data_IF_708749084068
#
_entry.id   IF_708749084068
#
_cell.length_a   1.000
_cell.length_b   1.000
_cell.length_c   1.000
_cell.angle_alpha   90.00
_cell.angle_beta   90.00
_cell.angle_gamma   90.00
#
_symmetry.space_group_name_H-M   'P 1'
#
loop_
_entity.id
_entity.type
_entity.pdbx_description
1 polymer ?
#
# COMPACT_ATOMS: atom_id res chain seq x y z
N UNK A 1 54.72 -17.15 -26.52
CA UNK A 1 53.86 -15.87 -25.75
C UNK A 1 52.33 -16.42 -25.86
N UNK A 2 51.77 -17.51 -25.48
CA UNK A 2 51.01 -18.26 -25.11
C UNK A 2 50.43 -18.85 -24.15
N UNK A 3 51.67 -19.37 -23.23
CA UNK A 3 51.35 -20.02 -22.11
C UNK A 3 51.16 -18.98 -20.63
N UNK A 4 51.59 -17.82 -21.08
CA UNK A 4 51.85 -17.03 -19.77
C UNK A 4 50.15 -16.50 -19.77
N UNK A 5 48.93 -16.63 -20.88
CA UNK A 5 47.64 -16.27 -20.55
C UNK A 5 46.47 -17.24 -20.05
N UNK A 6 47.11 -18.13 -20.24
CA UNK A 6 46.06 -19.61 -19.61
C UNK A 6 46.42 -19.60 -18.03
N UNK A 7 47.45 -18.47 -17.82
CA UNK A 7 47.91 -18.81 -15.55
C UNK A 7 47.26 -17.49 -15.68
N UNK A 8 46.74 -16.80 -16.12
CA UNK A 8 46.16 -15.43 -15.39
C UNK A 8 44.70 -15.70 -15.60
N UNK A 9 43.93 -16.69 -16.27
CA UNK A 9 42.51 -17.61 -15.96
C UNK A 9 42.15 -18.19 -15.45
N UNK A 10 43.50 -19.00 -14.73
CA UNK A 10 43.36 -20.03 -13.57
C UNK A 10 43.30 -19.52 -12.13
N UNK A 11 43.93 -18.15 -12.21
CA UNK A 11 44.19 -17.41 -11.13
C UNK A 11 43.11 -16.43 -10.87
N UNK A 12 42.23 -16.16 -11.40
CA UNK A 12 40.47 -15.37 -11.22
C UNK A 12 39.81 -16.35 -10.50
N UNK A 13 40.06 -17.31 -11.09
CA UNK A 13 38.79 -18.92 -11.03
C UNK A 13 39.38 -19.38 -9.18
N UNK A 14 40.59 -19.30 -8.90
CA UNK A 14 41.16 -19.04 -7.35
C UNK A 14 40.98 -18.41 -6.34
N UNK A 15 40.53 -16.92 -6.79
CA UNK A 15 40.61 -16.10 -6.11
C UNK A 15 39.03 -15.39 -5.73
N UNK A 16 37.88 -16.10 -6.86
CA UNK A 16 36.61 -15.76 -6.95
C UNK A 16 36.17 -16.98 -5.74
N UNK A 17 37.20 -17.61 -4.96
CA UNK A 17 36.44 -18.45 -3.58
C UNK A 17 36.09 -17.66 -2.68
N UNK A 18 36.29 -16.56 -2.07
CA UNK A 18 36.52 -16.01 -0.86
C UNK A 18 35.19 -15.04 -1.06
N UNK A 19 33.89 -15.60 -0.85
CA UNK A 19 32.65 -14.73 -0.45
C UNK A 19 31.41 -15.50 -0.64
N UNK A 20 31.23 -17.08 -0.88
CA UNK A 20 29.91 -17.51 -0.85
C UNK A 20 29.49 -17.16 0.54
N UNK A 21 28.98 -16.59 0.46
CA UNK A 21 28.31 -16.34 1.92
C UNK A 21 27.29 -17.66 2.06
N UNK A 22 28.15 -18.58 3.17
CA UNK A 22 27.20 -20.19 3.12
C UNK A 22 26.78 -20.45 4.33
N UNK A 23 25.87 -19.50 4.19
CA UNK A 23 24.50 -19.11 5.35
C UNK A 23 23.52 -19.01 4.68
N UNK A 24 23.17 -19.94 3.69
CA UNK A 24 22.32 -19.89 2.74
C UNK A 24 21.25 -20.66 3.46
N UNK A 25 19.75 -20.49 4.31
CA UNK A 25 18.97 -21.40 4.77
C UNK A 25 17.44 -22.13 3.32
N UNK A 26 17.86 -23.10 2.87
CA UNK A 26 16.91 -23.84 1.78
C UNK A 26 15.60 -23.57 2.15
N UNK A 27 14.76 -23.10 1.47
CA UNK A 27 13.23 -23.77 1.99
C UNK A 27 12.83 -25.00 2.29
N UNK A 28 13.49 -25.90 2.48
CA UNK A 28 13.39 -27.48 2.45
C UNK A 28 13.63 -27.31 4.14
N UNK A 29 14.96 -26.71 4.61
CA UNK A 29 15.57 -26.49 5.54
C UNK A 29 14.70 -25.92 6.74
N UNK A 30 13.87 -24.74 5.96
CA UNK A 30 12.69 -23.87 6.96
C UNK A 30 11.28 -24.40 6.90
N UNK A 31 11.37 -25.56 6.09
CA UNK A 31 10.00 -26.56 6.09
C UNK A 31 9.98 -27.80 7.31
N UNK A 32 11.82 -27.62 7.70
CA UNK A 32 11.56 -29.16 8.50
C UNK A 32 11.95 -28.55 10.10
N UNK A 33 12.16 -27.10 10.35
CA UNK A 33 12.95 -26.39 11.69
C UNK A 33 11.27 -24.96 11.78
N UNK A 34 10.97 -24.91 10.72
CA UNK A 34 9.80 -23.68 10.73
C UNK A 34 8.02 -24.12 10.67
N UNK A 35 7.23 -23.38 11.65
CA UNK A 35 5.81 -23.44 11.20
C UNK A 35 4.99 -23.43 9.97
N UNK A 36 4.27 -24.11 9.66
CA UNK A 36 4.04 -23.47 8.45
C UNK A 36 2.54 -24.07 8.19
N UNK A 37 1.57 -23.21 8.26
CA UNK A 37 0.21 -23.54 7.94
C UNK A 37 0.06 -23.62 6.18
N UNK A 38 -0.17 -24.75 5.95
CA UNK A 38 -0.87 -24.85 4.27
C UNK A 38 -2.56 -25.28 4.15
N UNK A 39 -3.00 -25.01 3.13
CA UNK A 39 -4.49 -24.74 2.69
C UNK A 39 -4.26 -24.74 1.41
N UNK A 40 -5.66 -25.33 0.92
CA UNK A 40 -5.71 -25.02 -0.62
C UNK A 40 -6.25 -23.50 -0.65
N UNK A 41 -6.51 -22.71 0.73
CA UNK A 41 -6.56 -21.31 -0.23
C UNK A 41 -5.58 -20.62 -0.65
N UNK A 42 -5.85 -19.40 -0.94
CA UNK A 42 -4.76 -18.96 -2.03
C UNK A 42 -5.54 -17.50 -2.26
N UNK A 43 -4.30 -16.65 -2.77
CA UNK A 43 -4.05 -15.21 -2.74
C UNK A 43 -4.41 -14.74 -0.81
N UNK A 44 -3.08 -15.03 -0.05
CA UNK A 44 -2.81 -14.22 1.19
C UNK A 44 -2.99 -13.05 1.09
N UNK A 45 -3.33 -12.15 0.97
CA UNK A 45 -3.42 -10.71 0.38
C UNK A 45 -3.59 -9.57 1.87
N UNK A 46 -4.30 -10.04 2.77
CA UNK A 46 -4.51 -9.17 3.92
C UNK A 46 -4.09 -9.94 5.25
N UNK A 47 -3.16 -9.21 6.31
CA UNK A 47 -2.66 -9.78 7.37
C UNK A 47 -2.92 -8.57 8.95
N UNK A 48 -3.71 -9.47 9.49
CA UNK A 48 -3.49 -8.34 11.13
C UNK A 48 -2.92 -9.08 12.18
N UNK A 49 -2.66 -8.40 12.76
CA UNK A 49 -1.86 -9.81 14.46
C UNK A 49 -2.13 -9.33 15.65
N UNK A 50 -2.66 -9.94 16.01
CA UNK A 50 -3.57 -9.37 17.48
C UNK A 50 -3.19 -10.28 18.79
N UNK A 51 -1.91 -9.33 19.14
CA UNK A 51 -1.10 -9.65 20.29
C UNK A 51 -1.84 -10.07 21.50
N UNK A 52 -3.08 -9.37 21.65
CA UNK A 52 -4.23 -9.48 23.06
C UNK A 52 -4.18 -10.85 22.92
N UNK A 53 -4.59 -11.52 21.71
CA UNK A 53 -5.69 -12.92 21.87
C UNK A 53 -4.58 -13.84 21.59
N UNK A 54 -3.20 -13.42 21.31
CA UNK A 54 -2.72 -14.53 20.71
C UNK A 54 -2.69 -15.13 19.31
N UNK A 55 -2.93 -14.08 18.75
CA UNK A 55 -3.84 -15.02 17.26
C UNK A 55 -3.28 -13.90 15.61
N UNK A 56 -3.53 -14.32 14.53
CA UNK A 56 -3.17 -13.76 13.32
C UNK A 56 -4.24 -14.18 12.61
N UNK A 57 -5.02 -12.88 11.57
CA UNK A 57 -5.74 -13.10 10.88
C UNK A 57 -5.24 -12.80 9.34
N UNK A 58 -5.52 -13.60 8.95
CA UNK A 58 -5.44 -13.54 7.48
C UNK A 58 -6.69 -13.63 6.37
N UNK A 59 -6.45 -12.59 5.88
CA UNK A 59 -7.35 -12.73 4.30
C UNK A 59 -7.22 -13.07 3.33
N UNK A 60 -7.80 -14.63 2.89
CA UNK A 60 -7.77 -14.91 1.52
C UNK A 60 -8.27 -14.62 0.39
N UNK A 61 -8.35 -15.59 -0.50
CA UNK A 61 -9.69 -15.24 -1.54
C UNK A 61 -10.97 -16.61 -0.56
N UNK A 62 -11.83 -15.73 -0.73
CA UNK A 62 -13.54 -16.26 -0.15
C UNK A 62 -13.07 -16.68 1.60
N UNK A 63 -12.36 -16.30 2.41
CA UNK A 63 -12.30 -16.48 3.46
C UNK A 63 -11.37 -15.74 4.62
N UNK A 64 -12.02 -15.98 5.56
CA UNK A 64 -10.88 -15.40 6.65
C UNK A 64 -9.97 -16.66 7.62
N UNK A 65 -9.00 -16.53 7.85
CA UNK A 65 -7.96 -17.39 8.28
C UNK A 65 -7.52 -17.10 9.39
N UNK A 66 -7.99 -17.65 10.82
CA UNK A 66 -7.27 -17.26 12.30
C UNK A 66 -6.51 -18.60 12.44
N UNK A 67 -5.33 -18.01 13.04
CA UNK A 67 -4.30 -19.13 13.46
C UNK A 67 -3.72 -18.47 14.47
N UNK A 68 -3.28 -19.31 15.72
CA UNK A 68 -2.49 -19.08 16.94
C UNK A 68 -0.95 -18.34 16.24
N UNK A 69 -0.79 -17.29 16.99
CA UNK A 69 0.43 -16.44 16.73
C UNK A 69 1.71 -17.25 16.77
N UNK A 70 1.63 -18.49 18.00
CA UNK A 70 2.51 -18.89 18.76
C UNK A 70 3.33 -19.96 17.18
N UNK A 71 2.02 -20.89 17.31
CA UNK A 71 2.34 -22.03 16.31
C UNK A 71 1.81 -22.29 14.69
N UNK A 72 0.71 -20.98 14.80
CA UNK A 72 -0.18 -21.21 13.68
C UNK A 72 -1.12 -22.58 13.24
N UNK A 73 -1.60 -22.77 14.31
CA UNK A 73 -2.81 -23.55 14.62
C UNK A 73 -3.88 -23.05 14.05
N UNK A 74 -4.75 -23.82 13.24
CA UNK A 74 -6.19 -23.14 13.01
C UNK A 74 -6.81 -23.14 14.07
N UNK A 75 -7.71 -21.67 14.38
CA UNK A 75 -8.19 -21.44 15.31
C UNK A 75 -9.83 -21.38 14.58
N UNK A 76 -9.99 -21.01 13.27
CA UNK A 76 -11.33 -20.50 12.53
C UNK A 76 -11.09 -20.49 11.39
N UNK A 77 -11.87 -20.91 10.22
CA UNK A 77 -11.57 -20.58 8.72
C UNK A 77 -13.11 -20.02 8.67
N UNK A 78 -13.23 -18.96 8.34
CA UNK A 78 -14.62 -18.59 8.38
C UNK A 78 -14.54 -18.04 6.81
N UNK A 79 -15.74 -18.95 5.92
CA UNK A 79 -15.76 -18.61 4.64
C UNK A 79 -17.02 -18.16 4.89
N UNK A 80 -16.43 -16.71 3.39
CA UNK A 80 -16.79 -15.02 3.22
C UNK A 80 -17.20 -15.19 1.87
N UNK A 81 -17.99 -16.16 0.87
CA UNK A 81 -17.85 -16.08 -0.38
C UNK A 81 -18.78 -15.08 -1.00
N UNK A 82 -18.72 -14.10 -2.37
CA UNK A 82 -19.77 -13.30 -3.17
C UNK A 82 -20.86 -14.80 -3.50
N UNK A 83 -22.07 -14.33 -3.27
CA UNK A 83 -23.10 -14.85 -3.49
C UNK A 83 -23.38 -15.12 -5.04
N UNK A 84 -23.92 -16.71 -5.58
CA UNK A 84 -23.80 -16.96 -7.18
C UNK A 84 -24.59 -15.71 -8.05
N UNK A 85 -25.52 -15.57 -7.74
CA UNK A 85 -25.21 -14.09 -8.63
C UNK A 85 -24.57 -12.93 -8.89
N UNK A 86 -23.82 -12.68 -8.14
CA UNK A 86 -23.16 -11.59 -7.98
C UNK A 86 -22.26 -12.18 -8.74
N UNK A 87 -21.47 -13.28 -8.84
CA UNK A 87 -20.53 -13.77 -9.69
C UNK A 87 -20.84 -13.67 -11.19
N UNK A 88 -21.87 -14.19 -11.12
CA UNK A 88 -22.62 -14.55 -12.78
C UNK A 88 -22.47 -12.89 -13.42
N UNK A 89 -23.13 -11.90 -12.65
CA UNK A 89 -23.39 -10.62 -12.93
C UNK A 89 -21.53 -9.93 -13.37
N UNK A 90 -20.69 -10.24 -12.45
CA UNK A 90 -19.50 -10.26 -12.73
C UNK A 90 -18.49 -10.83 -13.72
N UNK A 91 -18.79 -11.86 -13.84
CA UNK A 91 -18.64 -12.75 -15.17
C UNK A 91 -19.03 -12.22 -16.21
N UNK A 92 -20.36 -11.99 -16.51
CA UNK A 92 -20.85 -10.98 -17.76
C UNK A 92 -19.97 -10.33 -18.38
N UNK A 93 -19.51 -9.47 -16.97
CA UNK A 93 -18.77 -7.91 -17.52
C UNK A 93 -17.32 -8.03 -17.87
N UNK A 94 -16.96 -9.00 -17.44
CA UNK A 94 -15.15 -9.29 -17.01
C UNK A 94 -14.50 -10.59 -18.04
N UNK A 95 -15.37 -11.78 -18.33
CA UNK A 95 -14.99 -12.92 -18.80
C UNK A 95 -14.13 -12.87 -18.58
N UNK A 96 -14.04 -13.21 -16.58
CA UNK A 96 -12.63 -14.02 -16.27
C UNK A 96 -13.35 -14.55 -14.35
N UNK A 97 -13.69 -15.68 -14.41
CA UNK A 97 -14.08 -16.19 -13.09
C UNK A 97 -13.33 -16.18 -11.74
N UNK A 98 -11.77 -16.05 -12.46
CA UNK A 98 -10.97 -15.88 -10.66
C UNK A 98 -10.84 -14.36 -10.28
N UNK A 99 -11.58 -13.67 -11.48
CA UNK A 99 -11.36 -12.19 -10.95
C UNK A 99 -12.90 -11.75 -10.43
N UNK A 100 -13.93 -12.70 -10.33
CA UNK A 100 -15.32 -12.56 -9.79
C UNK A 100 -15.48 -13.27 -8.73
N UNK A 101 -14.06 -13.38 -7.74
CA UNK A 101 -14.73 -14.08 -6.59
C UNK A 101 -14.23 -12.79 -4.95
N UNK A 102 -14.41 -13.21 -4.46
CA UNK A 102 -14.05 -12.36 -3.00
C UNK A 102 -12.74 -12.57 -2.31
N UNK A 103 -11.96 -11.87 -2.71
CA UNK A 103 -10.61 -11.35 -2.02
C UNK A 103 -10.85 -10.42 -0.93
N UNK A 104 -10.31 -10.85 -0.11
CA UNK A 104 -10.43 -10.46 1.54
C UNK A 104 -9.13 -9.07 1.52
N UNK A 105 -9.44 -7.77 1.59
CA UNK A 105 -8.09 -7.10 1.75
C UNK A 105 -7.89 -5.86 3.02
N UNK A 106 -8.99 -5.48 3.99
CA UNK A 106 -8.68 -5.12 4.88
C UNK A 106 -8.97 -5.91 5.82
N UNK A 107 -8.54 -5.81 7.06
CA UNK A 107 -8.75 -6.68 8.09
C UNK A 107 -8.33 -5.53 9.30
N UNK A 108 -9.26 -4.53 9.77
CA UNK A 108 -8.60 -3.51 10.66
C UNK A 108 -9.30 -4.10 11.98
N UNK A 109 -8.25 -4.16 12.43
CA UNK A 109 -8.80 -4.55 14.30
C UNK A 109 -8.95 -3.29 15.37
N UNK A 110 -10.05 -3.33 16.08
CA UNK A 110 -10.43 -2.09 16.53
C UNK A 110 -10.45 -2.83 18.21
N UNK A 111 -9.28 -1.47 18.91
CA UNK A 111 -8.83 -2.39 20.62
C UNK A 111 -10.07 -1.68 21.54
N UNK A 112 -10.58 -0.94 21.06
CA UNK A 112 -11.45 -0.07 22.42
C UNK A 112 -12.67 -1.11 22.59
N UNK A 113 -13.48 -1.66 20.99
CA UNK A 113 -14.60 -2.44 21.53
C UNK A 113 -14.20 -4.02 20.90
N UNK A 114 -13.38 -3.93 20.55
CA UNK A 114 -12.82 -5.50 20.14
C UNK A 114 -13.86 -5.91 18.79
N UNK A 115 -13.60 -5.19 18.24
CA UNK A 115 -14.01 -5.37 16.49
C UNK A 115 -13.01 -5.31 15.48
N UNK A 116 -13.72 -5.79 14.40
CA UNK A 116 -12.67 -6.30 13.24
C UNK A 116 -13.51 -5.86 12.10
N UNK A 117 -12.85 -4.88 11.57
CA UNK A 117 -13.15 -4.50 10.21
C UNK A 117 -13.12 -5.46 9.29
N UNK A 118 -13.80 -6.30 8.85
CA UNK A 118 -13.49 -7.25 7.20
C UNK A 118 -14.02 -6.37 5.76
N UNK A 119 -13.01 -6.45 5.07
CA UNK A 119 -13.36 -5.64 3.63
C UNK A 119 -13.21 -6.60 2.79
N UNK A 120 -13.49 -7.19 1.43
CA UNK A 120 -13.59 -7.52 0.54
C UNK A 120 -14.04 -7.01 -1.03
N UNK A 121 -13.47 -7.92 -2.03
CA UNK A 121 -13.83 -7.12 -3.78
C UNK A 121 -15.20 -7.20 -3.82
N UNK A 122 -15.83 -8.86 -3.07
CA UNK A 122 -16.78 -9.23 -3.70
C UNK A 122 -17.18 -9.36 -5.06
N UNK A 123 -16.36 -9.87 -5.70
CA UNK A 123 -16.58 -9.78 -7.38
C UNK A 123 -16.98 -8.30 -7.71
N UNK A 124 -16.26 -7.58 -7.51
CA UNK A 124 -16.35 -5.89 -8.47
C UNK A 124 -17.33 -5.52 -7.69
N UNK A 125 -17.84 -5.65 -6.48
CA UNK A 125 -18.40 -5.29 -5.91
C UNK A 125 -17.93 -5.06 -4.12
N UNK A 126 -17.44 -4.29 -3.91
CA UNK A 126 -16.33 -4.19 -2.55
C UNK A 126 -17.80 -3.88 -1.36
N UNK A 127 -17.71 -4.64 -0.40
CA UNK A 127 -18.57 -5.19 0.80
C UNK A 127 -17.59 -4.90 2.04
N UNK A 128 -18.07 -4.05 2.82
CA UNK A 128 -17.33 -4.55 4.51
C UNK A 128 -18.19 -5.36 5.38
N UNK A 129 -18.03 -5.98 6.90
CA UNK A 129 -18.50 -6.49 8.07
C UNK A 129 -17.86 -5.98 8.70
N UNK A 130 -18.35 -6.01 10.32
CA UNK A 130 -17.76 -6.26 11.57
C UNK A 130 -17.92 -7.62 12.17
N UNK A 131 -17.29 -8.19 12.41
CA UNK A 131 -17.28 -9.14 13.20
C UNK A 131 -15.93 -9.08 14.44
N UNK A 132 -16.56 -10.39 15.36
CA UNK A 132 -15.43 -10.21 16.66
C UNK A 132 -14.55 -11.14 16.58
N UNK A 133 -13.16 -10.22 16.59
CA UNK A 133 -11.91 -11.46 16.32
C UNK A 133 -11.87 -12.51 17.24
N UNK A 134 -12.23 -13.04 18.20
CA UNK A 134 -12.20 -13.94 18.96
C UNK A 134 -13.56 -15.05 17.99
N UNK A 135 -14.62 -14.50 17.65
CA UNK A 135 -15.46 -15.50 16.90
C UNK A 135 -16.03 -14.56 15.36
N UNK A 136 -15.30 -15.38 14.44
CA UNK A 136 -15.81 -14.78 13.25
C UNK A 136 -17.13 -14.44 13.00
N UNK A 137 -17.68 -15.81 12.92
CA UNK A 137 -19.42 -16.12 13.29
C UNK A 137 -20.51 -15.40 13.92
N UNK A 138 -19.84 -14.82 15.04
CA UNK A 138 -20.48 -14.32 15.95
C UNK A 138 -20.69 -12.18 15.37
N UNK A 139 -22.06 -12.33 15.02
CA UNK A 139 -22.24 -11.11 14.84
C UNK A 139 -22.58 -9.81 15.97
N UNK A 140 -21.99 -8.32 15.86
CA UNK A 140 -21.72 -7.88 16.66
C UNK A 140 -23.10 -6.87 16.57
N UNK A 141 -23.86 -6.84 15.75
CA UNK A 141 -24.91 -5.95 15.66
C UNK A 141 -26.88 -6.68 14.93
N UNK A 142 -27.78 -6.37 15.80
CA UNK A 142 -28.71 -7.33 15.06
C UNK A 142 -29.12 -6.95 13.67
N UNK A 143 -28.92 -6.32 12.80
CA UNK A 143 -28.65 -6.50 11.54
C UNK A 143 -27.10 -6.87 10.56
N UNK A 144 -26.78 -7.64 10.06
CA UNK A 144 -25.29 -8.05 9.42
C UNK A 144 -25.77 -6.57 8.46
N UNK A 145 -25.34 -5.20 8.88
CA UNK A 145 -25.38 -4.39 7.97
C UNK A 145 -24.17 -4.38 6.77
N UNK A 146 -24.59 -5.10 5.94
CA UNK A 146 -23.26 -4.42 4.83
C UNK A 146 -23.04 -3.27 4.37
N UNK A 147 -21.95 -2.91 4.54
CA UNK A 147 -21.67 -1.90 4.64
C UNK A 147 -20.65 -1.55 2.96
N UNK A 148 -20.90 -0.42 2.38
CA UNK A 148 -19.65 -0.05 1.14
C UNK A 148 -18.65 -0.19 1.45
N UNK A 149 -18.51 -1.15 0.83
CA UNK A 149 -16.40 -0.89 0.67
C UNK A 149 -16.06 0.13 -0.33
N UNK A 150 -16.75 0.44 -0.99
CA UNK A 150 -16.17 1.23 -1.96
C UNK A 150 -15.06 2.49 -1.31
N UNK A 151 -13.85 2.50 -2.39
CA UNK A 151 -13.05 3.73 -1.36
C UNK A 151 -12.12 2.50 -0.17
N UNK A 152 -13.12 1.55 0.68
CA UNK A 152 -12.15 0.70 1.43
C UNK A 152 -11.55 -0.52 0.92
N UNK A 153 -12.20 -0.90 0.24
CA UNK A 153 -11.48 -2.17 -0.53
C UNK A 153 -11.18 -2.30 -1.95
N UNK A 154 -10.62 -2.61 -2.85
CA UNK A 154 -10.53 -2.27 -4.61
C UNK A 154 -11.52 -3.28 -4.77
N UNK A 155 -12.03 -3.05 -6.41
CA UNK A 155 -12.76 -3.75 -6.83
C UNK A 155 -12.50 -5.00 -7.22
N UNK A 156 -10.93 -4.69 -7.94
CA UNK A 156 -9.71 -5.32 -8.37
C UNK A 156 -8.78 -6.16 -7.53
N UNK A 157 -8.82 -7.40 -7.64
CA UNK A 157 -8.11 -7.97 -6.65
C UNK A 157 -6.18 -7.70 -6.63
N UNK A 158 -6.13 -7.38 -7.53
CA UNK A 158 -4.87 -6.82 -7.97
C UNK A 158 -4.44 -5.11 -8.04
N UNK A 159 -5.83 -4.68 -7.47
CA UNK A 159 -5.01 -2.98 -7.21
C UNK A 159 -4.62 -3.24 -5.69
N UNK A 160 -3.73 -2.49 -5.76
CA UNK A 160 -3.02 -1.68 -4.56
C UNK A 160 -4.13 -1.34 -3.44
N UNK A 161 -3.88 -1.70 -2.00
CA UNK A 161 -4.57 -1.07 -0.98
C UNK A 161 -4.01 -0.84 -0.28
N UNK A 162 -3.72 -0.21 0.73
CA UNK A 162 -3.11 0.68 2.36
C UNK A 162 -4.59 0.87 2.95
N UNK A 163 -4.33 0.98 3.77
CA UNK A 163 -5.12 0.96 5.32
C UNK A 163 -4.68 1.10 6.73
N UNK A 164 -5.71 2.53 7.62
CA UNK A 164 -5.07 2.16 8.67
C UNK A 164 -6.65 2.90 9.52
N UNK A 165 -6.88 2.22 10.66
CA UNK A 165 -7.77 2.82 11.50
C UNK A 165 -7.49 3.14 12.56
N UNK A 166 -8.14 4.47 12.98
CA UNK A 166 -7.89 5.52 13.66
C UNK A 166 -8.71 6.06 14.41
N UNK A 167 -8.40 5.28 15.52
CA UNK A 167 -10.09 5.16 16.87
C UNK A 167 -11.45 4.61 16.41
N UNK A 168 -12.03 5.46 15.43
CA UNK A 168 -13.33 4.79 15.16
C UNK A 168 -13.05 5.32 13.39
N UNK A 169 -12.23 5.84 13.11
CA UNK A 169 -11.94 6.32 11.80
C UNK A 169 -10.96 5.54 10.60
N UNK A 170 -11.59 5.35 9.72
CA UNK A 170 -10.97 4.37 8.51
C UNK A 170 -10.48 5.07 7.24
N UNK A 171 -8.88 4.85 7.60
CA UNK A 171 -8.30 5.81 6.45
C UNK A 171 -7.56 4.62 5.25
N UNK A 172 -8.24 5.30 4.21
CA UNK A 172 -7.97 3.86 3.45
C UNK A 172 -7.37 4.43 1.88
N UNK A 173 -6.49 4.12 1.15
CA UNK A 173 -6.37 4.09 -0.01
C UNK A 173 -5.87 3.09 -1.26
N UNK A 174 -7.01 3.29 -2.21
CA UNK A 174 -6.99 2.53 -2.87
C UNK A 174 -7.56 2.73 -4.09
N UNK A 175 -7.93 1.63 -5.56
CA UNK A 175 -8.58 1.99 -6.66
C UNK A 175 -9.53 1.85 -6.72
N UNK A 176 -10.97 2.66 -6.72
CA UNK A 176 -12.03 2.30 -6.73
C UNK A 176 -12.30 2.20 -8.33
N UNK A 177 -13.11 1.31 -9.11
CA UNK A 177 -13.88 1.27 -10.20
C UNK A 177 -15.73 0.98 -10.58
N UNK A 178 -15.99 2.10 -9.97
CA UNK A 178 -17.60 2.00 -9.91
C UNK A 178 -17.92 1.99 -11.53
N UNK A 179 -17.36 2.02 -12.49
CA UNK A 179 -17.64 1.80 -13.81
C UNK A 179 -16.69 0.97 -14.42
N UNK A 180 -16.69 -0.45 -15.03
CA UNK A 180 -15.82 -1.04 -15.59
C UNK A 180 -14.81 -0.55 -16.14
N UNK A 181 -13.40 0.02 -16.44
CA UNK A 181 -12.35 0.20 -16.99
C UNK A 181 -12.23 1.66 -16.16
N UNK A 182 -12.98 2.33 -15.60
CA UNK A 182 -12.88 3.66 -15.08
C UNK A 182 -12.08 3.87 -13.68
N UNK A 183 -11.02 3.31 -13.74
CA UNK A 183 -10.23 3.65 -12.26
C UNK A 183 -10.47 4.81 -11.90
N UNK A 184 -10.64 4.85 -10.62
CA UNK A 184 -10.98 6.29 -9.51
C UNK A 184 -9.83 6.03 -8.27
N UNK A 185 -8.32 6.12 -8.34
CA UNK A 185 -7.81 6.09 -7.47
C UNK A 185 -8.02 7.17 -6.45
N UNK A 186 -8.10 6.86 -5.35
CA UNK A 186 -8.56 7.70 -4.11
C UNK A 186 -7.48 7.63 -2.68
N UNK A 187 -7.72 8.62 -1.91
CA UNK A 187 -7.38 8.80 -0.34
C UNK A 187 -8.30 8.32 0.45
N UNK A 188 -9.06 8.00 1.35
CA UNK A 188 -10.29 8.28 1.76
C UNK A 188 -10.36 7.58 3.52
N UNK A 189 -11.07 9.40 4.21
CA UNK A 189 -11.64 8.49 5.34
C UNK A 189 -13.01 8.19 6.10
N UNK A 190 -13.51 7.43 6.22
CA UNK A 190 -14.38 6.68 6.45
C UNK A 190 -15.01 6.73 7.87
N UNK A 191 -16.21 6.60 8.61
CA UNK A 191 -16.75 6.15 9.25
C UNK A 191 -16.68 7.23 10.24
N UNK A 192 -16.11 8.86 10.04
CA UNK A 192 -15.84 9.71 10.72
C UNK A 192 -17.41 10.65 11.13
N UNK A 193 -17.45 10.71 12.58
CA UNK A 193 -19.01 11.53 12.95
C UNK A 193 -19.02 13.12 11.89
N UNK A 194 -18.40 13.47 11.37
CA UNK A 194 -18.44 14.42 10.50
C UNK A 194 -19.01 14.49 9.19
N UNK A 195 -18.19 13.67 8.08
CA UNK A 195 -18.07 13.71 6.82
C UNK A 195 -16.92 12.92 6.82
N UNK A 196 -17.42 12.20 5.25
CA UNK A 196 -16.54 11.14 4.74
C UNK A 196 -15.73 12.11 4.02
N UNK A 197 -14.57 12.09 3.96
CA UNK A 197 -13.95 13.21 3.04
C UNK A 197 -13.13 12.02 2.07
N UNK A 198 -12.69 12.84 1.07
CA UNK A 198 -11.29 12.28 -0.07
C UNK A 198 -10.30 13.08 -0.64
N UNK A 199 -9.47 12.34 -1.11
CA UNK A 199 -8.29 13.26 -2.81
C UNK A 199 -10.16 13.32 -4.05
N UNK A 200 -9.47 14.45 -4.74
CA UNK A 200 -10.30 15.00 -5.46
C UNK A 200 -9.91 14.21 -6.51
N UNK A 201 -11.51 14.11 -7.35
CA UNK A 201 -11.58 12.90 -8.14
C UNK A 201 -11.63 13.45 -9.77
N UNK A 202 -11.19 12.66 -10.18
CA UNK A 202 -10.40 12.81 -11.44
C UNK A 202 -9.49 14.04 -11.73
N UNK A 203 -9.10 14.65 -10.80
CA UNK A 203 -7.85 15.34 -10.85
C UNK A 203 -6.28 14.39 -10.52
N UNK A 204 -5.53 14.84 -11.79
CA UNK A 204 -4.26 13.88 -11.49
C UNK A 204 -3.20 14.79 -11.47
N UNK A 205 -3.28 15.88 -10.75
CA UNK A 205 -2.21 16.52 -9.61
C UNK A 205 -2.15 16.25 -8.09
N UNK A 206 -3.83 15.73 -7.82
CA UNK A 206 -3.85 14.81 -6.69
C UNK A 206 -3.30 13.36 -6.81
N UNK A 207 -3.81 12.63 -7.60
CA UNK A 207 -3.39 11.14 -7.83
C UNK A 207 -3.05 10.77 -9.35
N UNK A 208 -2.31 10.33 -9.67
CA UNK A 208 -2.22 9.71 -11.31
C UNK A 208 -1.43 8.27 -10.87
N UNK A 209 -2.57 7.03 -11.64
CA UNK A 209 -1.87 6.13 -11.33
C UNK A 209 -1.56 5.42 -10.53
N UNK A 210 -1.87 6.19 -9.02
CA UNK A 210 -0.58 5.27 -7.99
C UNK A 210 -0.69 4.06 -7.31
N UNK A 211 -0.30 3.02 -7.01
CA UNK A 211 0.46 1.86 -6.47
C UNK A 211 0.32 2.45 -4.73
N UNK A 212 -0.39 1.88 -3.95
CA UNK A 212 -0.11 2.29 -2.62
C UNK A 212 0.22 1.23 -1.89
N UNK A 213 1.30 1.69 -1.17
CA UNK A 213 2.05 0.55 -0.22
C UNK A 213 1.56 0.79 0.98
N UNK A 214 1.61 1.65 1.85
CA UNK A 214 1.15 1.97 3.45
C UNK A 214 0.56 3.31 3.87
N UNK A 215 -0.29 3.40 4.79
CA UNK A 215 -0.63 4.25 5.82
C UNK A 215 0.06 4.30 6.98
N UNK A 216 0.38 5.47 7.50
CA UNK A 216 1.25 5.60 9.17
C UNK A 216 0.32 6.82 9.56
N UNK A 217 0.05 6.37 10.96
CA UNK A 217 -0.42 7.13 12.04
C UNK A 217 0.61 8.08 12.76
N UNK A 218 1.18 9.21 12.54
CA UNK A 218 2.27 9.87 13.11
C UNK A 218 1.41 10.97 13.33
N UNK A 219 1.25 11.44 14.67
CA UNK A 219 0.93 12.39 15.28
C UNK A 219 1.75 13.98 14.58
N UNK A 220 0.70 14.94 14.23
CA UNK A 220 -0.67 15.66 14.52
C UNK A 220 -1.04 14.73 12.85
N UNK A 221 -0.40 13.85 11.99
CA UNK A 221 -0.91 13.99 10.47
C UNK A 221 -1.05 12.42 10.38
N UNK A 222 -1.95 12.35 9.01
CA UNK A 222 -2.09 10.35 8.78
C UNK A 222 -1.08 10.37 7.71
N UNK A 223 0.29 9.79 6.94
CA UNK A 223 0.78 9.59 5.74
C UNK A 223 0.53 8.72 5.10
N UNK A 224 0.46 9.20 3.82
CA UNK A 224 0.17 7.88 2.62
C UNK A 224 1.10 7.43 1.80
N UNK A 225 1.78 6.18 1.99
CA UNK A 225 2.63 5.61 1.04
C UNK A 225 2.87 5.23 0.07
N UNK A 226 3.17 5.73 -1.59
CA UNK A 226 2.56 5.38 -2.45
C UNK A 226 3.42 5.30 -3.88
N UNK A 227 3.71 5.09 -4.91
CA UNK A 227 4.25 5.36 -6.19
C UNK A 227 3.12 5.71 -7.22
N UNK A 228 3.70 6.77 -7.88
CA UNK A 228 2.44 6.59 -9.42
C UNK A 228 3.38 7.51 -10.23
N UNK A 229 2.71 8.01 -11.36
CA UNK A 229 2.91 8.56 -12.37
C UNK A 229 3.46 9.97 -12.38
N UNK A 230 4.81 10.07 -12.61
CA UNK A 230 5.22 11.77 -12.35
C UNK A 230 4.44 12.60 -13.12
N UNK A 231 3.89 13.64 -13.10
CA UNK A 231 3.22 14.81 -14.42
C UNK A 231 4.85 15.92 -14.10
N UNK A 232 5.42 16.36 -13.14
CA UNK A 232 6.51 16.83 -12.82
C UNK A 232 7.45 16.73 -14.03
N UNK A 233 7.67 15.44 -14.90
CA UNK A 233 8.90 15.40 -15.34
C UNK A 233 8.15 14.48 -17.16
N UNK A 234 7.24 14.68 -17.22
CA UNK A 234 6.77 13.95 -18.50
C UNK A 234 6.87 14.42 -19.73
N UNK A 235 7.43 15.53 -19.89
CA UNK A 235 8.26 15.81 -20.65
C UNK A 235 9.58 15.09 -21.04
N UNK A 236 10.13 14.53 -19.75
CA UNK A 236 11.45 13.77 -20.37
C UNK A 236 10.88 12.36 -20.10
N UNK A 237 10.06 11.90 -20.80
CA UNK A 237 9.46 10.87 -20.81
C UNK A 237 8.23 10.63 -19.20
N UNK A 238 7.68 8.93 -19.63
CA UNK A 238 7.07 8.90 -18.36
C UNK A 238 7.99 8.05 -17.15
N UNK A 239 7.64 8.73 -16.22
CA UNK A 239 8.51 8.30 -14.68
C UNK A 239 7.26 8.04 -13.84
N UNK A 240 7.81 6.98 -13.36
CA UNK A 240 7.05 6.62 -11.82
C UNK A 240 8.05 7.54 -10.73
N UNK A 241 7.49 8.10 -9.95
CA UNK A 241 8.31 8.54 -8.68
C UNK A 241 7.41 7.97 -7.36
N UNK A 242 8.08 7.46 -6.33
CA UNK A 242 7.85 7.74 -4.88
C UNK A 242 7.14 8.76 -3.99
N UNK A 243 6.25 8.70 -3.83
CA UNK A 243 5.78 9.87 -2.85
C UNK A 243 5.54 9.11 -1.21
N UNK A 244 4.78 10.44 -0.27
CA UNK A 244 4.66 10.55 1.04
C UNK A 244 3.56 11.58 0.59
N UNK A 245 2.31 11.14 0.81
CA UNK A 245 1.44 12.14 1.03
C UNK A 245 0.84 12.42 2.37
N UNK A 246 0.53 13.77 3.01
CA UNK A 246 -0.09 13.91 4.57
C UNK A 246 -1.22 14.64 4.36
N UNK A 247 -2.37 14.63 5.64
CA UNK A 247 -3.11 14.68 5.82
C UNK A 247 -3.52 15.10 7.56
N UNK A 248 -3.96 16.07 7.67
CA UNK A 248 -4.13 16.44 8.91
C UNK A 248 -5.51 15.41 9.89
N UNK A 249 -5.51 15.06 11.23
CA UNK A 249 -6.09 14.18 11.51
C UNK A 249 -7.47 14.86 11.60
N UNK A 250 -7.47 16.17 12.13
CA UNK A 250 -9.09 16.58 12.18
C UNK A 250 -9.03 17.81 10.83
N UNK A 251 -8.96 16.91 9.54
CA UNK A 251 -8.84 17.91 8.68
C UNK A 251 -10.68 17.77 8.67
N UNK A 252 -11.51 18.74 8.63
CA UNK A 252 -12.93 19.33 8.21
C UNK A 252 -13.37 19.05 6.62
N UNK A 253 -12.09 18.86 5.75
CA UNK A 253 -12.35 18.88 4.14
C UNK A 253 -12.78 20.37 3.72
N UNK A 254 -13.21 20.84 2.51
CA UNK A 254 -13.55 22.03 1.91
C UNK A 254 -14.59 22.14 2.75
N UNK A 255 -15.13 23.91 2.22
CA UNK A 255 -16.21 24.09 2.19
C UNK A 255 -17.79 23.99 1.24
N UNK A 256 -16.89 23.37 0.15
CA UNK A 256 -17.30 23.20 -1.15
C UNK A 256 -18.20 21.92 -1.02
N UNK A 257 -19.16 21.34 -2.12
CA UNK A 257 -20.06 19.85 -2.02
C UNK A 257 -19.15 19.40 -2.06
N UNK A 258 -17.45 18.73 -2.75
CA UNK A 258 -17.09 17.84 -3.02
C UNK A 258 -16.22 17.06 -2.22
N UNK A 259 -16.88 17.26 -0.68
CA UNK A 259 -15.98 16.41 0.03
C UNK A 259 -14.54 15.88 0.31
N UNK A 260 -13.73 17.04 -0.60
CA UNK A 260 -12.56 16.92 0.00
C UNK A 260 -11.63 17.12 1.01
N UNK A 261 -10.77 16.44 1.13
CA UNK A 261 -9.52 17.29 2.39
C UNK A 261 -9.32 18.43 2.01
N UNK A 262 -9.16 19.69 3.05
CA UNK A 262 -8.30 20.59 2.60
C UNK A 262 -7.00 20.44 3.14
N UNK A 263 -6.32 19.84 3.40
CA UNK A 263 -4.84 19.47 4.38
C UNK A 263 -3.88 18.85 3.76
N UNK A 264 -4.77 18.15 2.15
CA UNK A 264 -3.88 17.29 1.81
C UNK A 264 -2.59 17.94 0.57
N UNK A 265 -1.46 17.09 1.27
CA UNK A 265 -0.58 17.28 0.49
C UNK A 265 0.36 16.19 0.28
N UNK A 266 1.52 16.46 -0.81
CA UNK A 266 2.31 15.37 -1.75
C UNK A 266 3.77 15.52 -1.31
N UNK A 267 5.22 15.11 -1.63
CA UNK A 267 5.98 15.34 -1.84
C UNK A 267 6.79 13.81 -3.00
N UNK A 268 7.57 14.24 -3.39
CA UNK A 268 8.73 12.90 -3.90
C UNK A 268 9.72 12.74 -2.79
N UNK A 269 9.72 11.11 -2.21
CA UNK A 269 10.28 10.14 -1.74
C UNK A 269 12.13 10.27 -2.92
N UNK A 270 12.73 11.15 -2.63
CA UNK A 270 14.10 10.76 -3.63
C UNK A 270 15.05 9.28 -2.51
N UNK A 271 15.12 8.51 -3.31
CA UNK A 271 16.29 7.37 -2.73
C UNK A 271 17.10 6.99 -3.88
N UNK A 272 18.69 7.25 -3.67
CA UNK A 272 19.32 7.81 -4.84
C UNK A 272 20.73 7.13 -4.24
N UNK A 273 21.20 6.69 -5.19
CA UNK A 273 22.86 6.34 -5.09
C UNK A 273 23.85 7.08 -6.31
N UNK A 274 24.35 8.03 -5.83
CA UNK A 274 25.38 8.51 -6.82
C UNK A 274 26.86 7.48 -6.77
N UNK A 275 26.89 6.95 -7.94
CA UNK A 275 28.62 6.81 -7.80
C UNK A 275 29.68 7.49 -7.68
N UNK A 276 31.14 7.14 -7.26
CA UNK A 276 32.06 7.47 -6.97
C UNK A 276 32.80 8.06 -8.56
N UNK A 277 33.05 8.86 -9.17
CA UNK A 277 33.68 9.32 -9.80
C UNK A 277 32.88 9.39 -11.75
N UNK A 278 31.22 9.40 -11.50
CA UNK A 278 30.82 9.45 -12.63
C UNK A 278 29.47 10.71 -12.18
N UNK A 279 29.32 11.45 -13.43
CA UNK A 279 27.61 12.16 -13.15
C UNK A 279 26.89 11.74 -13.53
N UNK A 280 26.25 10.30 -13.57
CA UNK A 280 25.35 9.40 -13.22
C UNK A 280 24.82 9.00 -11.45
N UNK A 281 23.49 9.25 -11.47
CA UNK A 281 23.21 8.84 -10.56
C UNK A 281 21.76 7.58 -10.88
N UNK A 282 21.63 6.91 -9.87
CA UNK A 282 20.75 5.91 -10.06
C UNK A 282 19.39 6.46 -8.86
N UNK A 283 18.39 6.40 -9.54
CA UNK A 283 17.06 6.87 -8.60
C UNK A 283 16.40 5.21 -8.34
N UNK A 284 16.29 4.85 -7.34
CA UNK A 284 15.18 3.63 -6.76
C UNK A 284 13.83 4.44 -6.42
N UNK A 285 12.88 4.66 -7.41
CA UNK A 285 11.96 5.13 -8.09
C UNK A 285 10.72 4.39 -7.83
N UNK A 286 10.99 3.05 -7.35
CA UNK A 286 9.80 1.95 -7.22
C UNK A 286 9.85 1.59 -6.20
N UNK A 287 8.95 2.53 -4.93
CA UNK A 287 8.82 1.85 -3.42
C UNK A 287 7.84 0.81 -3.55
N UNK A 288 8.20 -0.21 -2.91
CA UNK A 288 7.58 -1.42 -2.62
C UNK A 288 7.10 -1.51 -1.13
N UNK A 289 7.61 -1.26 -0.30
CA UNK A 289 7.43 -1.36 1.25
C UNK A 289 8.15 -0.37 1.96
N UNK A 290 7.25 -0.03 3.50
CA UNK A 290 7.03 0.84 4.44
C UNK A 290 7.59 0.33 5.67
N UNK A 291 8.21 0.57 6.58
CA UNK A 291 8.56 0.21 8.29
C UNK A 291 8.79 1.56 9.01
N UNK A 292 7.79 1.79 9.84
CA UNK A 292 8.08 2.74 11.03
C UNK A 292 8.39 2.00 12.40
N UNK A 293 9.74 2.54 12.31
CA UNK A 293 10.54 2.09 13.69
C UNK A 293 9.92 3.68 14.78
N UNK A 294 9.05 3.62 15.53
CA UNK A 294 8.62 4.73 16.36
C UNK A 294 9.43 4.86 17.70
N UNK A 295 10.73 4.14 18.07
CA UNK A 295 11.16 4.44 19.01
C UNK A 295 12.23 5.40 18.48
N UNK A 296 12.67 5.69 17.71
CA UNK A 296 13.66 6.15 16.70
C UNK A 296 12.84 7.69 15.94
N UNK A 297 11.76 7.74 15.45
CA UNK A 297 11.04 8.19 14.69
C UNK A 297 11.76 8.11 13.04
N UNK A 298 12.17 6.78 12.76
CA UNK A 298 12.53 6.67 11.74
C UNK A 298 11.56 5.93 10.60
N UNK A 299 11.61 6.06 9.48
CA UNK A 299 10.91 5.37 8.88
C UNK A 299 12.11 5.15 7.56
N UNK A 300 11.49 3.71 7.40
CA UNK A 300 12.67 2.85 6.11
C UNK A 300 11.71 2.53 4.78
N UNK A 301 12.08 2.95 3.77
CA UNK A 301 11.14 2.06 2.62
C UNK A 301 12.25 1.64 1.70
N UNK A 302 11.79 0.18 1.37
CA UNK A 302 12.38 -0.15 0.60
C UNK A 302 12.08 0.07 -1.09
N UNK A 303 12.63 -0.02 -1.97
CA UNK A 303 13.02 0.79 -3.38
C UNK A 303 13.64 -0.47 -4.62
N UNK A 304 13.11 -0.78 -5.45
CA UNK A 304 13.39 -0.97 -6.49
C UNK A 304 13.66 -0.04 -7.91
N UNK A 305 14.81 -0.49 -8.56
CA UNK A 305 14.95 0.87 -9.74
C UNK A 305 13.63 0.20 -10.71
N UNK A 306 13.49 1.16 -11.02
CA UNK A 306 12.59 1.25 -12.31
C UNK A 306 12.81 -0.38 -13.17
N UNK A 307 11.84 -0.05 -13.67
CA UNK A 307 11.43 -1.77 -14.48
C UNK A 307 12.08 -1.64 -15.90
N UNK A 308 13.17 -0.84 -16.10
CA UNK A 308 13.86 -0.45 -17.25
C UNK A 308 15.73 -1.46 -17.47
N UNK A 309 15.71 -2.92 -18.22
CA UNK A 309 16.72 -3.61 -18.13
C UNK A 309 17.60 -3.72 -16.75
N UNK A 310 17.86 -3.23 -15.78
CA UNK A 310 18.44 -2.99 -14.56
C UNK A 310 17.81 -3.36 -13.60
N UNK A 311 18.57 -4.32 -12.89
CA UNK A 311 17.49 -4.96 -11.40
C UNK A 311 18.10 -4.57 -10.45
N UNK A 312 17.90 -3.98 -9.34
CA UNK A 312 18.44 -3.21 -8.48
C UNK A 312 17.22 -3.10 -7.22
N UNK A 313 17.67 -3.26 -5.88
CA UNK A 313 17.05 -2.41 -4.75
C UNK A 313 18.04 -1.14 -3.84
N UNK A 314 17.55 -0.63 -2.87
CA UNK A 314 17.75 -0.10 -1.80
C UNK A 314 17.02 0.25 -0.83
N UNK A 315 17.58 0.12 0.01
CA UNK A 315 16.89 0.77 1.68
C UNK A 315 17.07 2.46 2.07
N UNK A 316 16.34 3.06 1.74
CA UNK A 316 16.79 4.48 2.50
C UNK A 316 15.78 4.67 3.34
N UNK A 317 16.56 5.89 4.45
CA UNK A 317 16.16 5.63 5.84
C UNK A 317 15.49 7.60 5.60
N UNK A 318 14.17 8.14 6.60
CA UNK A 318 13.56 8.99 6.80
C UNK A 318 13.48 9.08 7.70
N UNK A 319 13.67 10.20 8.04
CA UNK A 319 13.16 11.24 9.47
C UNK A 319 11.92 12.19 9.18
N UNK A 320 10.84 11.70 10.28
CA UNK A 320 9.60 12.35 10.20
C UNK A 320 10.18 14.12 9.95
N UNK A 321 10.72 14.50 10.98
CA UNK A 321 11.10 15.79 10.48
C UNK A 321 12.02 16.57 9.26
N UNK A 322 12.53 15.79 8.59
CA UNK A 322 12.87 16.05 7.25
C UNK A 322 12.03 16.26 6.38
N UNK A 323 10.78 15.23 6.58
CA UNK A 323 9.48 15.20 5.79
C UNK A 323 8.84 16.30 6.10
N UNK A 324 8.62 16.68 6.91
CA UNK A 324 7.83 18.11 7.77
C UNK A 324 8.70 19.24 7.46
N UNK A 325 9.79 19.40 7.25
CA UNK A 325 10.34 20.37 6.97
C UNK A 325 10.04 21.02 5.18
N UNK A 326 10.39 19.67 4.31
CA UNK A 326 10.00 20.06 3.16
C UNK A 326 8.18 20.33 2.53
N UNK A 327 7.54 19.58 3.45
CA UNK A 327 6.31 19.69 3.42
C UNK A 327 5.63 21.16 3.67
N UNK A 328 6.80 21.66 4.91
CA UNK A 328 6.28 23.79 5.10
C UNK A 328 7.49 24.35 4.18
N UNK A 329 8.20 24.05 3.14
CA UNK A 329 8.79 24.22 2.36
C UNK A 329 8.11 24.63 1.10
N UNK A 330 8.58 25.68 -0.16
CA UNK A 330 7.83 25.87 -1.55
C UNK A 330 7.29 25.09 -1.89
N UNK A 331 5.96 25.24 -2.92
CA UNK A 331 4.92 24.03 -3.45
C UNK A 331 5.70 24.39 -4.69
N UNK A 332 5.40 23.18 -5.39
CA UNK A 332 4.90 22.94 -6.74
C UNK A 332 4.39 23.68 -7.63
N UNK A 333 4.20 25.05 -8.59
CA UNK A 333 2.66 25.12 -9.39
C UNK A 333 3.28 25.26 -10.68
N UNK A 334 2.25 25.13 -11.55
CA UNK A 334 2.30 25.10 -13.11
C UNK A 334 0.96 25.62 -13.67
N UNK A 335 1.46 27.20 -14.15
CA UNK A 335 0.96 27.94 -14.97
C UNK A 335 -0.20 27.09 -16.08
N UNK A 336 0.40 26.32 -16.37
CA UNK A 336 -0.77 25.76 -17.93
C UNK A 336 0.04 24.52 -17.79
N UNK A 337 -1.16 23.45 -18.50
CA UNK A 337 -0.31 22.19 -18.91
C UNK A 337 0.76 22.21 -19.73
N UNK A 338 1.18 23.12 -20.59
CA UNK A 338 2.55 23.33 -21.14
C UNK A 338 3.58 24.28 -20.68
N UNK A 339 3.29 24.84 -19.75
CA UNK A 339 4.36 25.57 -18.76
C UNK A 339 5.25 24.54 -17.69
N UNK A 340 6.19 24.85 -17.30
CA UNK A 340 7.08 24.26 -16.33
C UNK A 340 6.60 24.02 -15.05
N UNK A 341 6.92 23.42 -14.62
CA UNK A 341 6.87 23.63 -13.16
C UNK A 341 7.94 23.83 -11.95
N UNK A 342 7.19 25.04 -11.65
CA UNK A 342 7.97 26.12 -10.98
C UNK A 342 7.61 26.08 -9.19
N UNK A 343 8.84 26.51 -8.57
CA UNK A 343 8.74 26.65 -7.08
C UNK A 343 8.35 27.94 -6.70
N UNK A 344 7.37 28.07 -5.76
CA UNK A 344 6.52 29.01 -5.20
C UNK A 344 6.48 28.93 -3.81
N UNK A 345 7.07 29.75 -3.38
CA UNK A 345 7.17 30.20 -1.43
C UNK A 345 5.82 30.85 -1.26
N UNK A 346 4.76 31.15 -1.89
CA UNK A 346 3.70 31.67 -0.95
C UNK A 346 2.23 30.74 -1.16
N UNK A 347 1.61 30.46 0.53
CA UNK A 347 0.75 30.03 0.14
C UNK A 347 -0.66 31.60 -0.25
N UNK A 348 -0.21 32.03 -0.57
CA UNK A 348 -0.95 33.29 -1.15
C UNK A 348 -1.71 33.34 -2.63
N UNK A 349 -1.18 32.47 -3.37
CA UNK A 349 -1.30 32.57 -5.04
C UNK A 349 -2.52 31.37 -5.41
N UNK A 350 -2.76 30.28 -4.12
CA UNK A 350 -3.74 29.09 -4.31
C UNK A 350 -5.46 29.65 -4.01
N UNK A 351 -5.79 30.79 -4.11
CA UNK A 351 -6.83 31.53 -3.48
C UNK A 351 -7.49 31.98 -5.36
N UNK A 352 -7.04 31.79 -6.48
CA UNK A 352 -7.48 32.22 -7.31
C UNK A 352 -8.02 30.91 -8.83
#
# INVERSE_FOLDING_TARGET
MVIFYLLLLNICSIIANNSFDFRFVSYNELLQNGQIYQNDDHAFDAITIDQQRDQIIIGAKNAIIRLSLGDFHLLERYKWETSTNEKIICHNQIQSFNECENYIRVLALRSYDQSLLICGTNSYHPICIWRRPDSLSTIISNNEKFISGNGKSPYNSQYSSAYYLIDTELYSATISEPVFGVNDPLIQRSFSHTKQLRTQQHDSNWLKNPYFVRILNIDPYVYTFFREISLEHLSCGMNVYSRVARICKYDHGTMTFSDTFRSYSKLRLLCSKKLLNEKTSFDFNELQSIYFYSSLNLIYGAFNLPKSGLIGSAICIYTIDQLESVFKSSFLTQKSNESYWISSSTEQEMEK
#
